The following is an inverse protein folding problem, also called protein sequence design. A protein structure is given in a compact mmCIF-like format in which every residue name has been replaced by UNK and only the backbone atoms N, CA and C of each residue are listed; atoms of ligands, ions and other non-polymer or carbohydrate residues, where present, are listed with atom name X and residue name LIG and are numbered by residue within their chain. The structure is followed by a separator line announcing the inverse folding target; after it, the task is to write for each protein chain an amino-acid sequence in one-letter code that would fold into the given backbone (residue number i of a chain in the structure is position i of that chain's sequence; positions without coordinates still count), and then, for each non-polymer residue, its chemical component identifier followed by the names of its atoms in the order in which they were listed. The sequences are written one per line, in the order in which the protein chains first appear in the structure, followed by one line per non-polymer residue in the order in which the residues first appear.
data_IF_557249792375
#
_entry.id   IF_557249792375
#
_cell.length_a   1.000
_cell.length_b   1.000
_cell.length_c   1.000
_cell.angle_alpha   90.00
_cell.angle_beta   90.00
_cell.angle_gamma   90.00
#
_symmetry.space_group_name_H-M   'P 1'
#
loop_
_entity.id
_entity.type
_entity.pdbx_description
1 polymer ?
#
# COMPACT_ATOMS: atom_id res chain seq x y z
N UNK A 1 8.63 -19.72 -45.05
CA UNK A 1 9.90 -18.87 -45.37
C UNK A 1 11.40 -19.72 -44.29
N UNK A 2 12.08 -19.60 -44.94
CA UNK A 2 13.61 -20.03 -44.11
C UNK A 2 14.40 -19.05 -43.55
N UNK A 3 15.05 -19.29 -42.31
CA UNK A 3 15.33 -17.79 -42.02
C UNK A 3 16.97 -17.87 -42.72
N UNK A 4 17.69 -16.62 -43.00
CA UNK A 4 18.91 -16.33 -43.37
C UNK A 4 19.78 -15.89 -42.43
N UNK A 5 20.95 -15.84 -42.26
CA UNK A 5 22.00 -15.21 -41.79
C UNK A 5 22.30 -13.94 -41.96
N UNK A 6 22.19 -13.02 -40.84
CA UNK A 6 22.59 -11.44 -41.07
C UNK A 6 23.99 -11.57 -41.04
N UNK A 7 23.95 -12.11 -39.31
CA UNK A 7 25.38 -12.31 -38.83
C UNK A 7 25.18 -13.63 -37.83
N UNK A 8 26.35 -14.36 -38.22
CA UNK A 8 26.94 -15.56 -37.72
C UNK A 8 28.39 -16.24 -36.75
N UNK A 9 27.77 -16.09 -35.94
CA UNK A 9 29.73 -16.01 -34.92
C UNK A 9 29.57 -17.89 -34.46
N UNK A 10 28.62 -18.71 -34.59
CA UNK A 10 28.75 -19.93 -34.48
C UNK A 10 27.88 -20.96 -34.34
N UNK A 11 27.75 -22.59 -33.50
CA UNK A 11 27.03 -22.94 -33.81
C UNK A 11 25.76 -22.39 -32.62
N UNK A 12 23.98 -22.32 -33.11
CA UNK A 12 22.95 -21.95 -32.07
C UNK A 12 23.49 -23.03 -30.97
N UNK A 13 23.88 -23.86 -30.54
CA UNK A 13 23.68 -24.41 -29.77
C UNK A 13 24.38 -23.65 -28.35
N UNK A 14 25.37 -23.34 -29.19
CA UNK A 14 26.84 -22.24 -27.87
C UNK A 14 26.51 -20.44 -28.40
N UNK A 15 25.79 -20.12 -28.83
CA UNK A 15 25.31 -18.59 -29.09
C UNK A 15 23.44 -18.57 -28.34
N UNK A 16 23.74 -16.83 -28.26
CA UNK A 16 22.83 -16.40 -28.08
C UNK A 16 21.78 -15.98 -29.78
N UNK A 17 20.54 -16.79 -30.54
CA UNK A 17 20.08 -16.45 -31.39
C UNK A 17 18.85 -15.18 -31.67
N UNK A 18 19.30 -14.06 -32.32
CA UNK A 18 17.87 -13.43 -32.63
C UNK A 18 17.95 -13.43 -34.04
N UNK A 19 15.93 -12.98 -33.59
CA UNK A 19 15.57 -13.53 -35.08
C UNK A 19 14.38 -12.15 -35.44
N UNK A 20 14.97 -11.45 -36.64
CA UNK A 20 14.45 -10.32 -37.15
C UNK A 20 13.36 -10.42 -38.01
N UNK A 21 11.99 -10.05 -37.43
CA UNK A 21 10.97 -10.33 -38.63
C UNK A 21 10.46 -8.83 -39.04
N UNK A 22 10.69 -8.76 -40.52
CA UNK A 22 10.20 -7.23 -41.66
C UNK A 22 9.03 -7.65 -41.59
N UNK A 23 8.51 -6.24 -40.97
CA UNK A 23 7.06 -5.93 -41.28
C UNK A 23 6.75 -4.78 -42.25
N UNK A 24 5.92 -5.06 -42.99
CA UNK A 24 5.45 -4.50 -43.80
C UNK A 24 6.28 -4.40 -45.73
N UNK A 25 7.07 -5.16 -45.54
CA UNK A 25 8.23 -5.51 -46.82
C UNK A 25 7.32 -6.29 -47.64
N UNK A 26 7.05 -5.72 -48.89
CA UNK A 26 6.30 -6.45 -50.17
C UNK A 26 7.28 -7.37 -50.35
N UNK A 27 6.93 -8.31 -51.29
CA UNK A 27 7.88 -8.98 -52.25
C UNK A 27 8.62 -8.80 -53.14
N UNK A 28 8.40 -7.36 -53.37
CA UNK A 28 9.54 -6.36 -54.15
C UNK A 28 10.48 -5.59 -53.32
N UNK A 29 10.25 -5.22 -52.11
CA UNK A 29 11.11 -4.88 -51.28
C UNK A 29 11.56 -5.52 -50.34
N UNK A 30 12.16 -7.15 -50.88
CA UNK A 30 12.90 -8.38 -50.04
C UNK A 30 13.92 -7.55 -50.02
N UNK A 31 15.28 -6.81 -50.92
CA UNK A 31 16.55 -6.35 -51.08
C UNK A 31 16.49 -4.95 -49.94
N UNK A 32 15.70 -4.08 -49.86
CA UNK A 32 15.33 -3.12 -49.09
C UNK A 32 15.48 -3.59 -47.36
N UNK A 33 14.46 -4.97 -47.15
CA UNK A 33 14.54 -5.50 -45.93
C UNK A 33 15.89 -5.62 -45.64
N UNK A 34 16.94 -6.58 -46.66
CA UNK A 34 17.45 -7.53 -46.55
C UNK A 34 18.72 -6.27 -46.21
N UNK A 35 18.62 -5.28 -46.49
CA UNK A 35 19.19 -4.16 -46.13
C UNK A 35 19.14 -3.51 -44.74
N UNK A 36 17.89 -3.23 -44.66
CA UNK A 36 17.41 -2.77 -42.62
C UNK A 36 18.15 -3.51 -41.84
N UNK A 37 17.60 -5.20 -42.02
CA UNK A 37 18.20 -5.88 -41.07
C UNK A 37 19.37 -6.10 -40.98
N UNK A 38 20.55 -6.10 -41.59
CA UNK A 38 21.71 -5.41 -41.91
C UNK A 38 22.32 -4.13 -41.07
N UNK A 39 21.45 -3.45 -41.31
CA UNK A 39 21.77 -1.99 -40.86
C UNK A 39 21.45 -1.61 -39.56
N UNK A 40 20.66 -2.70 -39.03
CA UNK A 40 19.42 -2.99 -37.60
C UNK A 40 20.72 -3.71 -36.61
N UNK A 41 21.44 -4.81 -37.11
CA UNK A 41 22.70 -5.58 -37.04
C UNK A 41 23.79 -5.21 -36.39
N UNK A 42 24.14 -4.09 -37.35
CA UNK A 42 25.16 -3.33 -37.30
C UNK A 42 25.52 -2.49 -36.06
N UNK A 43 24.40 -1.79 -36.16
CA UNK A 43 24.07 -0.94 -34.96
C UNK A 43 23.88 -1.63 -33.56
N UNK A 44 23.55 -2.42 -33.58
CA UNK A 44 23.11 -3.08 -32.44
C UNK A 44 24.10 -4.12 -32.08
N UNK A 45 25.59 -4.47 -32.90
CA UNK A 45 26.16 -4.99 -32.04
C UNK A 45 27.62 -3.93 -32.51
N UNK A 46 27.28 -2.63 -32.63
CA UNK A 46 28.42 -1.30 -32.89
C UNK A 46 28.38 -0.62 -31.08
N UNK A 47 26.83 -1.56 -30.57
CA UNK A 47 26.87 -1.16 -29.38
C UNK A 47 26.96 -1.35 -27.99
N UNK A 48 27.75 -1.01 -26.85
CA UNK A 48 27.68 -1.83 -25.57
C UNK A 48 26.86 -2.15 -24.90
N UNK A 49 26.99 -3.46 -24.39
CA UNK A 49 27.22 -4.51 -23.98
C UNK A 49 27.76 -5.43 -25.24
N UNK A 50 27.12 -5.21 -26.43
CA UNK A 50 27.64 -6.12 -27.36
C UNK A 50 28.34 -6.23 -28.58
N UNK A 51 28.90 -4.94 -28.32
CA UNK A 51 30.40 -4.60 -28.91
C UNK A 51 30.97 -5.64 -28.68
N UNK A 52 31.84 -5.73 -27.10
CA UNK A 52 32.43 -6.41 -26.53
C UNK A 52 31.95 -7.67 -26.79
N UNK A 53 30.84 -8.27 -26.68
CA UNK A 53 30.03 -9.67 -26.98
C UNK A 53 29.29 -10.12 -28.05
N UNK A 54 30.05 -9.33 -29.29
CA UNK A 54 29.36 -9.45 -30.85
C UNK A 54 29.83 -11.39 -30.89
N UNK A 55 30.70 -11.77 -30.40
CA UNK A 55 30.68 -13.36 -31.07
C UNK A 55 29.66 -14.12 -30.24
N UNK A 56 29.15 -13.57 -29.04
CA UNK A 56 28.31 -14.51 -28.69
C UNK A 56 26.94 -15.05 -28.94
N UNK A 57 26.66 -13.86 -30.19
CA UNK A 57 25.28 -14.14 -30.69
C UNK A 57 25.13 -14.47 -31.99
N UNK A 58 24.26 -14.90 -32.80
CA UNK A 58 23.61 -15.10 -34.37
C UNK A 58 22.64 -14.16 -34.55
N UNK A 59 22.52 -13.30 -35.78
CA UNK A 59 21.08 -12.75 -35.82
C UNK A 59 20.99 -13.63 -37.14
N UNK A 60 19.49 -13.62 -37.17
CA UNK A 60 19.08 -14.11 -38.23
C UNK A 60 17.96 -13.53 -38.69
N UNK A 61 17.06 -13.40 -39.80
CA UNK A 61 16.35 -12.91 -40.57
C UNK A 61 15.25 -13.98 -41.03
N UNK A 62 14.11 -13.34 -40.83
CA UNK A 62 12.91 -14.30 -42.11
C UNK A 62 12.54 -13.18 -43.20
N UNK A 63 12.29 -13.62 -44.46
CA UNK A 63 11.53 -13.41 -45.32
C UNK A 63 10.00 -13.28 -45.56
N UNK A 64 9.33 -12.05 -44.68
CA UNK A 64 7.63 -12.22 -44.96
C UNK A 64 7.03 -11.27 -45.63
N UNK A 65 7.03 -11.73 -46.49
CA UNK A 65 6.25 -10.98 -47.56
C UNK A 65 4.69 -10.51 -47.09
N UNK A 66 4.62 -8.97 -47.07
CA UNK A 66 3.07 -8.06 -46.97
C UNK A 66 1.94 -8.43 -48.05
N UNK A 67 1.53 -8.14 -48.24
CA UNK A 67 0.47 -7.81 -49.20
C UNK A 67 0.66 -6.59 -49.84
N UNK A 68 0.48 -5.28 -49.21
CA UNK A 68 0.93 -3.85 -49.63
C UNK A 68 2.39 -3.36 -48.76
N UNK A 69 2.59 -2.64 -49.39
CA UNK A 69 3.65 -1.63 -48.85
C UNK A 69 3.71 -1.00 -47.73
N UNK A 70 4.62 -0.76 -46.53
CA UNK A 70 3.94 -0.02 -45.48
C UNK A 70 3.91 -1.27 -44.26
N UNK A 71 4.11 -0.46 -42.96
CA UNK A 71 3.66 -1.28 -41.87
C UNK A 71 1.97 -0.70 -41.81
N UNK A 72 1.53 -1.44 -40.72
CA UNK A 72 0.19 -0.65 -40.75
C UNK A 72 0.60 0.42 -39.24
N UNK A 73 -0.48 1.49 -39.79
CA UNK A 73 -0.18 2.93 -38.83
C UNK A 73 -1.98 3.44 -38.68
N UNK A 74 -2.50 2.08 -37.64
CA UNK A 74 -3.83 2.46 -37.52
C UNK A 74 -4.61 4.14 -37.02
N UNK A 75 -3.24 4.89 -35.87
CA UNK A 75 -3.20 5.82 -35.83
C UNK A 75 -2.96 7.10 -36.75
N UNK A 76 -2.51 6.57 -37.91
CA UNK A 76 -2.43 7.75 -39.61
C UNK A 76 -3.68 7.55 -40.74
N UNK A 77 -4.44 6.20 -40.06
CA UNK A 77 -5.68 5.55 -40.33
C UNK A 77 -5.62 4.68 -41.77
N UNK A 78 -4.07 4.15 -41.49
CA UNK A 78 -3.52 3.20 -42.59
C UNK A 78 -3.39 1.95 -41.95
N UNK A 79 -4.36 1.01 -42.75
CA UNK A 79 -4.57 0.03 -42.32
C UNK A 79 -3.66 -0.98 -43.20
N UNK A 80 -2.87 -2.29 -42.84
CA UNK A 80 -2.41 -2.89 -43.77
C UNK A 80 -2.37 -4.01 -43.20
N UNK A 81 -2.45 -5.06 -44.10
CA UNK A 81 -2.51 -6.53 -43.99
C UNK A 81 -1.09 -6.98 -43.56
N UNK A 82 -0.50 -7.40 -42.07
CA UNK A 82 1.11 -7.80 -42.77
C UNK A 82 1.10 -9.01 -41.88
N UNK A 83 2.49 -10.38 -42.62
CA UNK A 83 2.65 -10.87 -41.63
C UNK A 83 2.72 -11.26 -39.97
N UNK A 84 3.36 -9.99 -39.64
CA UNK A 84 3.76 -9.74 -38.24
C UNK A 84 2.93 -8.96 -37.76
N UNK A 85 2.15 -8.14 -38.32
CA UNK A 85 0.94 -7.31 -37.50
C UNK A 85 1.47 -6.68 -36.36
N UNK A 86 2.67 -6.10 -36.78
CA UNK A 86 2.88 -4.89 -35.11
C UNK A 86 2.19 -3.97 -35.22
N UNK A 87 0.99 -4.33 -34.40
CA UNK A 87 0.11 -3.60 -33.27
C UNK A 87 0.49 -2.91 -32.28
N UNK A 88 2.58 -2.66 -32.33
CA UNK A 88 2.55 -1.97 -31.25
C UNK A 88 3.08 -0.49 -31.30
N UNK A 89 3.51 -0.44 -32.03
CA UNK A 89 3.49 1.07 -32.53
C UNK A 89 2.29 2.20 -32.86
N UNK A 90 1.61 2.91 -31.77
CA UNK A 90 1.14 3.81 -31.63
C UNK A 90 0.64 4.09 -30.22
N UNK A 91 0.59 3.09 -29.09
CA UNK A 91 -0.22 3.46 -28.00
C UNK A 91 -1.99 4.27 -28.02
N UNK A 92 -2.18 3.99 -29.23
CA UNK A 92 -3.65 4.35 -29.90
C UNK A 92 -4.25 3.10 -29.62
N UNK A 93 -4.15 2.75 -28.24
CA UNK A 93 -5.34 1.32 -27.88
C UNK A 93 -6.85 2.02 -27.92
N UNK A 94 -6.75 3.12 -27.50
CA UNK A 94 -8.50 3.66 -27.61
C UNK A 94 -9.22 4.14 -29.16
N UNK A 95 -8.13 4.18 -30.08
CA UNK A 95 -8.71 3.58 -31.41
C UNK A 95 -8.84 1.96 -31.73
N UNK A 96 -7.93 1.15 -31.92
CA UNK A 96 -8.15 -0.35 -31.56
C UNK A 96 -9.52 -0.64 -31.16
N UNK A 97 -9.88 -0.24 -30.23
CA UNK A 97 -10.57 -0.86 -29.23
C UNK A 97 -12.24 0.22 -30.24
N UNK A 98 -12.30 0.97 -30.48
CA UNK A 98 -12.69 1.41 -30.93
C UNK A 98 -13.42 0.88 -32.42
N UNK A 99 -11.92 0.79 -33.17
CA UNK A 99 -12.96 -0.13 -34.58
C UNK A 99 -13.02 -1.57 -34.09
N UNK A 100 -12.40 -2.28 -33.26
CA UNK A 100 -12.94 -4.06 -32.92
C UNK A 100 -14.25 -3.98 -32.20
N UNK A 101 -14.66 -2.73 -31.62
CA UNK A 101 -15.83 -2.70 -30.78
C UNK A 101 -17.08 -2.15 -31.92
N UNK A 102 -16.81 -1.31 -33.19
CA UNK A 102 -17.41 -0.89 -34.23
C UNK A 102 -17.59 -2.46 -34.70
N UNK A 103 -16.79 -2.88 -35.04
CA UNK A 103 -16.68 -4.31 -36.16
C UNK A 103 -18.05 -5.46 -35.49
N UNK A 104 -17.53 -5.82 -33.82
CA UNK A 104 -18.16 -6.62 -33.21
C UNK A 104 -20.23 -6.19 -33.76
N UNK A 105 -19.89 -4.63 -33.65
CA UNK A 105 -21.50 -4.36 -33.32
C UNK A 105 -22.15 -4.35 -35.08
N UNK A 106 -21.34 -4.46 -36.10
CA UNK A 106 -21.59 -4.51 -37.10
C UNK A 106 -21.78 -5.49 -37.96
N UNK A 107 -20.80 -6.54 -37.91
CA UNK A 107 -20.23 -7.66 -38.29
C UNK A 107 -20.23 -9.15 -37.30
N UNK A 108 -21.56 -9.38 -35.97
CA UNK A 108 -20.61 -10.29 -34.86
C UNK A 108 -20.22 -10.77 -35.27
N UNK A 109 -20.40 -11.84 -36.04
CA UNK A 109 -20.11 -13.38 -36.65
C UNK A 109 -18.48 -12.91 -37.56
N UNK A 110 -18.12 -12.07 -37.74
CA UNK A 110 -16.75 -11.84 -38.69
C UNK A 110 -15.63 -12.29 -37.58
N UNK A 111 -14.83 -13.47 -37.74
CA UNK A 111 -13.95 -13.43 -36.59
C UNK A 111 -13.93 -13.96 -35.37
N UNK A 112 -15.31 -13.99 -34.64
CA UNK A 112 -15.81 -13.63 -33.47
C UNK A 112 -14.57 -14.00 -32.09
N UNK A 113 -14.23 -15.13 -32.40
CA UNK A 113 -13.25 -15.29 -31.27
C UNK A 113 -11.74 -14.68 -31.22
N UNK A 114 -10.83 -14.37 -32.71
CA UNK A 114 -10.18 -13.33 -32.72
C UNK A 114 -10.19 -12.13 -32.25
N UNK A 115 -11.40 -11.46 -32.62
CA UNK A 115 -11.61 -10.33 -32.46
C UNK A 115 -12.13 -9.72 -31.16
N UNK A 116 -12.53 -10.72 -29.94
CA UNK A 116 -12.49 -10.64 -28.84
C UNK A 116 -11.29 -10.94 -27.72
N UNK A 117 -10.16 -11.89 -28.63
CA UNK A 117 -8.66 -11.94 -27.87
C UNK A 117 -8.05 -10.44 -28.28
N UNK A 118 -8.66 -9.72 -29.35
CA UNK A 118 -8.02 -8.51 -29.57
C UNK A 118 -8.57 -7.65 -28.73
N UNK A 119 -9.43 -7.52 -28.60
CA UNK A 119 -10.55 -6.44 -27.77
C UNK A 119 -9.72 -6.60 -26.62
N UNK A 120 -9.75 -7.53 -25.81
CA UNK A 120 -9.39 -8.30 -24.45
C UNK A 120 -7.75 -7.70 -24.38
N UNK A 121 -6.95 -7.86 -25.66
CA UNK A 121 -5.52 -7.26 -25.17
C UNK A 121 -5.58 -6.00 -25.37
N UNK A 122 -6.25 -4.93 -26.57
CA UNK A 122 -6.37 -4.18 -27.00
C UNK A 122 -6.78 -3.08 -25.29
N UNK A 123 -7.26 -3.34 -24.36
CA UNK A 123 -7.91 -3.39 -23.11
C UNK A 123 -6.96 -3.58 -21.93
N UNK A 124 -6.30 -4.47 -21.99
CA UNK A 124 -5.09 -4.81 -20.83
C UNK A 124 -3.93 -3.71 -21.49
N UNK A 125 -3.34 -3.10 -22.70
CA UNK A 125 -2.48 -2.57 -23.19
C UNK A 125 -2.58 -1.40 -22.62
N UNK A 126 -3.80 -0.91 -23.03
CA UNK A 126 -4.67 0.51 -22.60
C UNK A 126 -4.70 0.99 -20.73
N UNK A 127 -4.82 -0.28 -20.41
CA UNK A 127 -4.90 -0.29 -18.69
C UNK A 127 -3.40 -0.18 -18.37
N UNK A 128 -2.66 -0.51 -18.69
CA UNK A 128 -1.21 -0.62 -18.57
C UNK A 128 -0.10 0.81 -19.19
N UNK A 129 -0.64 1.63 -19.88
CA UNK A 129 -0.55 2.47 -20.39
C UNK A 129 -1.26 3.44 -19.32
N UNK A 130 -2.36 3.80 -19.06
CA UNK A 130 -3.01 5.09 -18.09
C UNK A 130 -1.90 4.25 -16.35
N UNK A 131 -2.00 3.00 -16.19
CA UNK A 131 -1.21 2.87 -15.05
C UNK A 131 0.14 3.78 -15.11
N UNK A 132 0.64 3.98 -16.18
CA UNK A 132 1.84 4.47 -16.66
C UNK A 132 2.01 5.59 -15.77
N UNK A 133 0.67 6.08 -17.21
CA UNK A 133 0.46 7.91 -16.71
C UNK A 133 -0.33 8.26 -15.33
N UNK A 134 0.21 7.09 -14.51
CA UNK A 134 -0.49 7.73 -12.89
C UNK A 134 -2.29 7.86 -13.05
N UNK A 135 -2.57 7.48 -14.28
CA UNK A 135 -4.07 7.29 -14.02
C UNK A 135 -4.81 6.05 -13.50
N UNK A 136 -4.80 5.82 -12.39
CA UNK A 136 -4.97 4.33 -11.61
C UNK A 136 -6.74 3.85 -11.77
N UNK A 137 -7.19 4.46 -11.79
CA UNK A 137 -9.05 4.57 -11.71
C UNK A 137 -8.95 4.64 -13.43
N UNK A 138 -8.87 4.66 -13.94
CA UNK A 138 -8.89 4.81 -15.69
C UNK A 138 -8.22 3.60 -15.90
N UNK A 139 -7.01 3.12 -15.65
CA UNK A 139 -6.35 1.66 -15.27
C UNK A 139 -7.58 0.70 -15.15
N UNK A 140 -7.85 0.81 -14.19
CA UNK A 140 -8.60 -0.43 -13.47
C UNK A 140 -9.77 -0.59 -14.34
N UNK A 141 -10.08 0.43 -14.63
CA UNK A 141 -11.59 0.29 -15.95
C UNK A 141 -11.55 -0.66 -16.55
N UNK A 142 -10.03 -0.44 -17.26
CA UNK A 142 -9.48 -0.58 -19.06
C UNK A 142 -9.22 -2.47 -18.86
N UNK A 143 -8.36 -2.38 -17.20
CA UNK A 143 -8.21 -4.03 -16.81
C UNK A 143 -9.38 -4.90 -16.55
N UNK A 144 -10.06 -4.08 -16.22
CA UNK A 144 -11.57 -4.60 -15.58
C UNK A 144 -12.58 -5.15 -17.16
N UNK A 145 -12.73 -4.50 -17.99
CA UNK A 145 -13.04 -4.58 -19.47
C UNK A 145 -11.86 -6.16 -19.96
N UNK A 146 -10.74 -5.70 -19.96
CA UNK A 146 -10.20 -6.92 -20.19
C UNK A 146 -11.04 -8.32 -19.73
N UNK A 147 -10.91 -8.25 -17.99
CA UNK A 147 -11.02 -9.45 -18.08
C UNK A 147 -12.38 -9.86 -17.98
N UNK A 148 -13.28 -9.19 -18.07
CA UNK A 148 -14.79 -9.59 -18.99
C UNK A 148 -14.57 -10.64 -20.01
N UNK A 149 -13.68 -10.01 -20.77
CA UNK A 149 -13.66 -10.68 -21.82
C UNK A 149 -12.93 -11.84 -21.74
N UNK A 150 -11.58 -11.91 -21.15
CA UNK A 150 -10.70 -12.72 -20.55
C UNK A 150 -10.60 -13.43 -19.13
N UNK A 151 -11.21 -13.84 -18.17
CA UNK A 151 -11.22 -14.02 -16.80
C UNK A 151 -9.97 -14.39 -15.97
N UNK A 152 -9.69 -15.34 -17.14
CA UNK A 152 -8.59 -16.10 -16.12
C UNK A 152 -7.22 -15.67 -16.57
N UNK A 153 -7.30 -14.34 -17.27
CA UNK A 153 -5.46 -14.08 -17.23
C UNK A 153 -5.21 -13.78 -16.25
N UNK A 154 -3.88 -14.13 -16.16
CA UNK A 154 -3.29 -14.23 -14.56
C UNK A 154 -2.76 -12.81 -14.77
N UNK A 155 -1.88 -12.42 -15.70
CA UNK A 155 -1.27 -10.76 -15.58
C UNK A 155 -2.10 -9.71 -16.04
N UNK A 156 -3.33 -9.69 -16.38
CA UNK A 156 -4.43 -8.50 -16.61
C UNK A 156 -4.83 -8.41 -14.88
N UNK A 157 -4.81 -9.98 -14.63
CA UNK A 157 -5.11 -10.04 -12.84
C UNK A 157 -4.28 -9.71 -11.67
N UNK A 158 -3.15 -9.64 -12.03
CA UNK A 158 -1.91 -8.95 -11.38
C UNK A 158 -1.52 -7.55 -11.26
N UNK A 159 -1.55 -6.98 -12.58
CA UNK A 159 -1.67 -5.56 -13.04
C UNK A 159 -3.14 -4.47 -12.45
N UNK A 160 -4.11 -5.04 -12.13
CA UNK A 160 -5.24 -4.84 -12.04
C UNK A 160 -5.20 -4.61 -10.50
N UNK A 161 -4.58 -5.62 -9.63
CA UNK A 161 -4.96 -5.98 -8.26
C UNK A 161 -3.79 -4.58 -8.24
N UNK A 162 -2.43 -4.86 -8.63
CA UNK A 162 -1.75 -3.98 -8.34
C UNK A 162 -1.77 -2.33 -8.25
N UNK A 163 -2.93 -2.11 -9.27
CA UNK A 163 -3.13 -0.97 -9.24
C UNK A 163 -3.99 -0.24 -8.15
N UNK A 164 -5.19 -1.13 -8.27
CA UNK A 164 -5.97 -1.06 -7.17
C UNK A 164 -5.10 -0.85 -5.35
N UNK A 165 -4.57 -1.36 -5.04
CA UNK A 165 -3.89 -1.68 -3.88
C UNK A 165 -2.50 -0.11 -4.18
N UNK A 166 -2.01 0.31 -4.97
CA UNK A 166 -1.17 1.28 -4.71
C UNK A 166 -2.21 2.33 -4.72
N UNK A 167 -3.26 2.81 -5.56
CA UNK A 167 -4.55 3.43 -5.30
C UNK A 167 -4.76 3.79 -4.03
N UNK A 168 -5.46 2.35 -3.21
CA UNK A 168 -5.82 2.63 -2.43
C UNK A 168 -4.60 3.20 -0.90
N UNK A 169 -3.51 2.81 -1.09
CA UNK A 169 -2.57 2.96 -0.80
C UNK A 169 -2.26 4.49 -0.88
N UNK A 170 -2.43 5.23 -2.03
CA UNK A 170 -1.80 6.33 -1.94
C UNK A 170 -3.11 7.39 -1.44
N UNK A 171 -4.10 7.11 -1.53
CA UNK A 171 -5.36 7.95 -0.92
C UNK A 171 -5.36 8.07 -0.09
N UNK A 172 -4.93 6.83 0.76
CA UNK A 172 -5.21 6.96 2.39
C UNK A 172 -3.79 7.43 3.43
N UNK A 173 -2.76 7.64 2.52
CA UNK A 173 -1.34 8.35 3.11
C UNK A 173 -2.12 9.74 4.16
N UNK A 174 -1.72 9.90 5.50
CA UNK A 174 -2.40 11.06 6.44
C UNK A 174 -3.44 10.80 6.65
N UNK A 175 -4.45 10.07 6.15
CA UNK A 175 -6.18 9.95 6.34
C UNK A 175 -6.10 8.30 7.38
N UNK A 176 -5.59 7.05 6.71
CA UNK A 176 -5.79 5.75 7.03
C UNK A 176 -4.11 5.22 7.22
N UNK A 177 -2.90 5.37 8.23
CA UNK A 177 -1.88 5.04 7.68
C UNK A 177 -1.70 3.36 7.88
N UNK A 178 -2.49 2.44 8.54
CA UNK A 178 -2.64 1.74 8.82
C UNK A 178 -3.28 0.53 7.26
N UNK A 179 -4.46 1.05 6.92
CA UNK A 179 -4.90 1.10 5.43
C UNK A 179 -4.08 1.29 4.07
N UNK A 180 -2.87 2.26 4.34
CA UNK A 180 -2.12 3.10 3.40
C UNK A 180 -0.78 2.23 3.45
N UNK A 181 -0.67 1.21 4.70
CA UNK A 181 0.69 0.69 4.83
C UNK A 181 0.40 -0.69 4.63
N UNK A 182 -0.65 -1.38 4.84
CA UNK A 182 -1.45 -2.62 4.54
C UNK A 182 -1.10 -2.60 2.75
N UNK A 183 -1.93 -1.83 2.19
CA UNK A 183 -2.03 -1.66 0.71
C UNK A 183 -0.97 -1.84 0.05
N UNK A 184 0.59 -0.69 1.29
CA UNK A 184 1.60 -0.74 0.08
C UNK A 184 2.35 -2.23 0.26
N UNK A 185 2.31 -2.48 1.60
CA UNK A 185 3.07 -3.55 2.00
C UNK A 185 2.86 -4.94 1.00
N UNK A 186 1.12 -4.58 0.86
CA UNK A 186 0.67 -5.85 -0.53
C UNK A 186 1.34 -5.60 -1.41
N UNK A 187 1.13 -4.92 -2.19
CA UNK A 187 2.43 -4.17 -3.70
C UNK A 187 3.42 -4.75 -3.60
N UNK A 188 4.58 -4.12 -2.63
CA UNK A 188 5.61 -4.63 -2.47
C UNK A 188 5.88 -6.10 -2.06
N UNK A 189 5.22 -7.06 -1.93
CA UNK A 189 5.38 -8.38 -1.51
C UNK A 189 4.96 -8.58 -3.27
N UNK A 190 4.12 -8.30 -3.93
CA UNK A 190 3.78 -8.79 -5.06
C UNK A 190 4.89 -8.12 -6.36
N UNK A 191 5.21 -7.25 -6.43
CA UNK A 191 6.04 -6.18 -7.04
C UNK A 191 7.19 -5.44 -6.25
N UNK A 192 7.93 -5.89 -5.74
CA UNK A 192 8.68 -4.42 -5.17
C UNK A 192 9.30 -3.61 -6.19
N UNK A 193 9.53 -3.88 -7.16
CA UNK A 193 9.80 -2.53 -8.41
C UNK A 193 8.35 -2.35 -9.08
N UNK A 194 7.63 -2.01 -8.36
CA UNK A 194 6.39 -1.40 -8.98
C UNK A 194 6.05 -0.13 -8.67
N UNK A 195 6.28 0.95 -9.65
CA UNK A 195 6.00 2.19 -9.59
C UNK A 195 7.03 2.55 -8.54
N UNK A 196 7.02 3.78 -7.51
CA UNK A 196 7.60 3.77 -6.79
C UNK A 196 7.03 3.27 -5.08
N UNK A 197 6.42 1.65 -5.31
CA UNK A 197 6.32 1.62 -3.91
C UNK A 197 7.25 0.96 -2.94
N UNK A 198 8.02 1.24 -3.36
CA UNK A 198 9.74 0.70 -2.58
C UNK A 198 10.22 2.11 -1.59
N UNK A 199 10.12 3.47 -2.26
CA UNK A 199 10.17 4.66 -1.35
C UNK A 199 8.91 4.88 -0.96
N UNK A 200 7.74 4.58 -1.02
CA UNK A 200 6.39 4.95 -0.27
C UNK A 200 5.90 3.83 0.98
N UNK A 201 6.77 2.88 0.45
CA UNK A 201 5.84 1.98 2.01
C UNK A 201 7.48 2.86 3.08
N UNK A 202 8.26 2.70 3.00
CA UNK A 202 8.86 3.14 4.25
C UNK A 202 8.34 4.36 4.84
N UNK A 203 7.95 5.29 3.21
CA UNK A 203 7.72 6.96 3.99
C UNK A 203 5.95 6.55 4.41
N UNK A 204 5.32 5.96 4.58
CA UNK A 204 3.79 5.61 5.15
C UNK A 204 3.91 4.90 6.74
N UNK A 205 5.38 4.51 6.82
CA UNK A 205 5.41 4.15 8.40
C UNK A 205 6.16 5.38 8.89
N UNK A 206 7.09 5.72 7.90
CA UNK A 206 7.71 7.12 8.92
C UNK A 206 6.67 7.76 9.37
N UNK A 207 5.35 8.22 8.63
CA UNK A 207 4.35 8.77 8.62
C UNK A 207 3.25 8.86 9.81
N UNK A 208 3.06 7.05 9.55
CA UNK A 208 2.27 6.77 11.67
C UNK A 208 3.28 6.36 12.21
N UNK A 209 4.70 6.08 12.32
CA UNK A 209 5.24 6.89 13.63
C UNK A 209 5.01 8.42 13.87
N UNK A 210 5.56 9.51 12.82
CA UNK A 210 5.09 10.62 13.06
C UNK A 210 3.62 11.27 13.98
N UNK A 211 2.97 10.58 13.50
CA UNK A 211 1.39 10.89 13.40
C UNK A 211 1.31 10.09 15.06
N UNK A 212 1.99 8.94 15.37
CA UNK A 212 1.57 8.35 16.99
C UNK A 212 2.45 9.45 17.51
N UNK A 213 3.35 10.13 17.31
CA UNK A 213 4.53 11.20 18.50
C UNK A 213 3.68 12.23 18.38
N UNK A 214 2.92 12.93 17.39
CA UNK A 214 2.45 14.08 17.57
C UNK A 214 1.13 14.00 18.57
N UNK A 215 0.36 12.54 18.66
CA UNK A 215 -0.05 12.19 20.02
C UNK A 215 0.32 11.91 21.41
N UNK A 216 1.68 11.67 21.43
CA UNK A 216 2.28 11.86 22.41
C UNK A 216 2.35 9.84 22.82
N UNK A 217 1.90 9.28 21.83
CA UNK A 217 2.33 7.89 21.75
C UNK A 217 3.12 7.56 21.39
N UNK A 218 4.51 7.63 22.40
CA UNK A 218 5.56 7.52 21.79
C UNK A 218 6.28 5.69 21.73
N UNK A 219 5.23 5.03 22.66
CA UNK A 219 5.51 3.45 22.67
C UNK A 219 4.85 2.66 21.42
N UNK A 220 3.79 3.70 20.70
CA UNK A 220 2.88 3.08 19.02
C UNK A 220 4.13 3.23 18.03
N UNK A 221 5.15 4.38 18.34
CA UNK A 221 5.73 5.34 17.21
C UNK A 221 6.96 4.04 17.06
N UNK A 222 7.05 3.26 18.03
CA UNK A 222 8.39 2.80 17.76
C UNK A 222 8.35 1.74 17.09
N UNK A 223 7.73 0.60 16.70
CA UNK A 223 7.65 -0.27 15.76
C UNK A 223 7.30 0.34 14.10
N UNK A 224 6.80 1.26 13.92
CA UNK A 224 6.20 1.96 12.86
C UNK A 224 8.04 2.10 12.55
N UNK A 225 8.62 3.17 12.96
CA UNK A 225 10.20 3.49 12.50
C UNK A 225 11.22 2.34 12.80
N UNK A 226 10.90 0.96 13.43
CA UNK A 226 11.56 0.20 13.06
C UNK A 226 11.05 -0.93 11.53
N UNK A 227 10.14 -0.59 11.26
CA UNK A 227 9.81 -1.36 10.16
C UNK A 227 9.79 -0.52 8.79
N UNK A 228 10.19 1.13 9.24
CA UNK A 228 10.82 1.79 8.22
C UNK A 228 12.29 1.41 8.00
N UNK A 229 12.97 1.13 9.18
CA UNK A 229 14.86 0.94 8.97
C UNK A 229 15.08 -0.62 8.34
N UNK A 230 14.39 -1.39 8.29
CA UNK A 230 14.39 -2.74 7.85
C UNK A 230 14.31 -2.36 6.65
N UNK A 231 13.83 -2.02 6.11
CA UNK A 231 13.36 -1.62 4.37
C UNK A 231 14.45 -0.64 3.67
N UNK A 232 15.04 0.59 4.56
CA UNK A 232 15.57 1.29 4.32
C UNK A 232 16.43 1.86 5.82
N UNK A 233 17.57 2.15 5.58
CA UNK A 233 18.72 2.66 6.27
C UNK A 233 18.37 4.17 6.36
N UNK A 234 18.24 4.68 7.53
CA UNK A 234 17.71 6.18 7.49
C UNK A 234 18.05 6.83 8.89
N UNK A 235 18.99 7.83 9.04
CA UNK A 235 19.68 7.98 10.24
C UNK A 235 18.70 8.93 10.59
N UNK A 236 17.99 10.07 10.13
CA UNK A 236 17.23 10.37 11.15
C UNK A 236 15.95 10.00 11.58
N UNK A 237 15.37 8.74 10.74
CA UNK A 237 14.65 7.79 11.67
C UNK A 237 15.27 7.28 12.31
N UNK A 238 16.56 6.70 12.20
CA UNK A 238 17.15 6.24 13.64
C UNK A 238 16.75 6.54 14.77
N UNK A 239 17.23 8.47 14.40
CA UNK A 239 17.34 8.92 15.59
C UNK A 239 15.78 9.50 16.31
N UNK A 240 14.60 9.65 15.35
CA UNK A 240 13.33 9.03 16.12
C UNK A 240 12.63 8.40 16.69
N UNK A 241 13.48 7.31 16.05
CA UNK A 241 13.08 6.12 16.71
C UNK A 241 13.67 5.77 18.29
N UNK A 242 15.13 6.04 18.63
CA UNK A 242 16.16 6.29 19.68
C UNK A 242 14.81 7.53 20.90
N UNK A 243 14.62 8.64 20.10
CA UNK A 243 13.91 9.44 20.73
C UNK A 243 12.58 8.76 21.20
N UNK A 244 11.59 8.34 20.40
CA UNK A 244 10.31 7.37 21.29
C UNK A 244 10.85 6.73 22.17
N UNK A 245 11.79 5.46 22.18
CA UNK A 245 11.92 4.77 23.21
C UNK A 245 12.42 5.54 24.36
N UNK A 246 13.27 6.39 24.46
CA UNK A 246 13.22 7.18 25.64
C UNK A 246 11.77 8.13 26.35
N UNK A 247 11.24 8.47 25.70
CA UNK A 247 9.79 8.95 25.58
C UNK A 247 9.16 8.26 26.63
N UNK A 248 9.10 6.74 25.35
CA UNK A 248 7.98 5.84 26.05
C UNK A 248 8.69 5.34 27.42
N UNK A 249 10.59 5.26 27.31
CA UNK A 249 10.53 4.49 28.94
C UNK A 249 10.77 5.64 30.15
N UNK A 250 10.38 6.83 29.90
CA UNK A 250 10.54 8.48 30.58
C UNK A 250 9.57 7.95 31.47
N UNK A 251 9.99 7.99 33.02
CA UNK A 251 8.36 8.60 34.73
C UNK A 251 8.32 9.26 34.28
N UNK A 252 7.12 9.51 34.14
CA UNK A 252 5.67 10.60 33.87
C UNK A 252 5.92 11.54 34.71
N UNK A 253 6.89 12.50 35.29
CA UNK A 253 6.42 13.50 36.17
C UNK A 253 7.58 13.94 36.95
N UNK A 254 7.91 15.09 36.87
CA UNK A 254 8.57 16.13 38.09
C UNK A 254 8.17 15.41 39.92
N UNK A 255 8.95 15.27 40.70
CA UNK A 255 9.12 14.72 41.99
C UNK A 255 7.41 15.76 42.46
N UNK A 256 6.63 14.81 42.93
CA UNK A 256 5.20 15.74 43.49
C UNK A 256 5.64 15.86 44.61
N UNK A 257 5.29 16.82 45.29
CA UNK A 257 5.37 17.64 46.83
C UNK A 257 5.16 16.26 47.28
N UNK A 258 5.77 16.52 48.83
CA UNK A 258 5.20 15.50 49.72
C UNK A 258 3.79 15.28 50.22
N UNK A 259 2.93 14.31 50.32
CA UNK A 259 1.44 15.08 50.91
C UNK A 259 0.95 14.61 49.70
N UNK A 260 1.63 14.75 48.59
CA UNK A 260 1.00 14.52 47.40
C UNK A 260 0.31 12.99 46.94
N UNK A 261 -1.15 12.71 46.27
CA UNK A 261 -1.74 11.83 46.23
C UNK A 261 -1.68 11.37 44.58
N UNK A 262 -0.75 10.20 44.28
CA UNK A 262 -0.82 9.66 42.92
C UNK A 262 -2.00 9.01 42.42
N UNK A 263 -2.61 8.65 41.74
CA UNK A 263 -3.75 8.00 40.78
C UNK A 263 -3.07 7.04 40.35
N UNK A 264 -3.87 5.73 40.34
CA UNK A 264 -3.37 4.83 39.73
C UNK A 264 -4.36 3.76 38.73
N UNK A 265 -4.06 3.19 37.71
CA UNK A 265 -5.04 2.85 36.92
C UNK A 265 -5.19 0.90 37.87
N UNK A 266 -5.57 0.53 38.19
CA UNK A 266 -5.24 -0.97 39.08
C UNK A 266 -5.86 -1.60 37.80
N UNK A 267 -6.40 -1.93 36.38
CA UNK A 267 -6.69 -2.73 35.88
C UNK A 267 -8.24 -2.48 35.74
N UNK A 268 -8.73 -3.63 35.09
CA UNK A 268 -10.23 -3.35 35.41
C UNK A 268 -11.05 -5.11 35.94
N UNK A 269 -11.74 -5.30 36.28
CA UNK A 269 -12.56 -6.43 36.82
C UNK A 269 -14.09 -6.45 36.09
N UNK A 270 -13.64 -7.71 35.50
CA UNK A 270 -15.33 -8.29 34.64
C UNK A 270 -16.21 -8.78 35.70
N UNK A 271 -17.44 -7.75 35.56
CA UNK A 271 -18.60 -8.12 36.28
C UNK A 271 -19.42 -7.76 35.75
N UNK A 272 -19.50 -8.71 34.16
CA UNK A 272 -20.46 -9.21 33.38
C UNK A 272 -22.13 -9.86 33.91
N UNK A 273 -21.38 -10.68 35.22
CA UNK A 273 -22.27 -11.32 35.85
C UNK A 273 -22.99 -10.72 36.43
N UNK A 274 -23.02 -9.39 37.08
CA UNK A 274 -24.14 -8.62 37.41
C UNK A 274 -24.99 -7.17 36.06
N UNK A 275 -23.80 -6.87 35.46
CA UNK A 275 -24.88 -6.21 34.29
C UNK A 275 -23.62 -6.33 33.21
N UNK A 276 -24.89 -5.82 32.01
CA UNK A 276 -24.20 -5.45 30.65
C UNK A 276 -24.57 -3.82 30.33
N UNK A 277 -25.27 -3.30 31.03
CA UNK A 277 -25.86 -2.15 30.38
C UNK A 277 -25.15 -1.01 31.36
N UNK A 278 -23.98 -0.97 32.14
CA UNK A 278 -23.69 0.00 32.86
C UNK A 278 -22.36 -0.34 33.29
N UNK A 279 -21.20 0.73 33.49
CA UNK A 279 -20.09 0.17 33.89
C UNK A 279 -19.89 0.96 35.80
N UNK A 280 -18.57 0.80 36.20
CA UNK A 280 -17.93 1.17 37.23
C UNK A 280 -16.87 1.78 37.53
N UNK A 281 -17.01 2.31 38.64
CA UNK A 281 -15.56 3.05 38.63
C UNK A 281 -15.55 3.20 40.32
N UNK A 282 -14.02 1.87 41.02
CA UNK A 282 -13.99 1.82 41.90
C UNK A 282 -12.78 2.24 42.84
N UNK A 283 -12.22 2.04 43.92
CA UNK A 283 -11.03 2.02 44.45
C UNK A 283 -10.85 2.53 45.60
N UNK A 284 -9.28 3.03 46.40
CA UNK A 284 -9.15 3.10 47.45
C UNK A 284 -8.27 4.11 47.45
N UNK A 285 -8.16 5.51 48.69
CA UNK A 285 -7.50 6.51 48.80
C UNK A 285 -7.08 5.49 49.94
N UNK A 286 -5.13 5.83 50.18
CA UNK A 286 -4.42 5.35 51.16
C UNK A 286 -3.21 6.46 51.73
N UNK A 287 -3.24 6.63 52.79
CA UNK A 287 -1.85 7.45 53.10
C UNK A 287 -0.09 6.69 53.27
N UNK A 288 0.69 7.44 52.97
CA UNK A 288 2.03 6.83 53.00
C UNK A 288 2.37 5.69 53.68
N UNK A 289 1.48 5.39 54.72
CA UNK A 289 1.77 4.39 56.10
C UNK A 289 0.77 3.05 54.89
N UNK A 290 -0.06 3.13 53.80
CA UNK A 290 -0.81 2.25 53.47
C UNK A 290 -2.46 2.19 54.34
N UNK A 291 -2.48 3.35 55.03
CA UNK A 291 -3.52 3.65 56.06
C UNK A 291 -4.85 4.38 54.63
N UNK A 292 -5.73 3.28 55.09
CA UNK A 292 -7.40 3.87 54.81
C UNK A 292 -7.57 5.76 54.86
N UNK A 293 -7.80 6.59 54.30
CA UNK A 293 -8.06 8.10 54.28
C UNK A 293 -9.38 8.03 54.46
N UNK A 294 -10.19 8.37 55.31
CA UNK A 294 -12.24 8.32 55.79
C UNK A 294 -12.15 9.77 55.21
N UNK A 295 -13.12 9.63 54.54
CA UNK A 295 -14.14 10.83 54.07
C UNK A 295 -13.74 11.89 53.39
N UNK A 296 -12.60 10.96 52.29
CA UNK A 296 -12.18 11.99 51.60
C UNK A 296 -12.95 12.11 50.45
N UNK A 297 -13.28 13.54 50.05
CA UNK A 297 -13.70 13.40 48.60
C UNK A 297 -13.55 13.14 47.13
N UNK A 298 -14.08 12.11 46.66
CA UNK A 298 -13.50 11.60 45.31
C UNK A 298 -14.10 11.97 43.90
N UNK A 299 -13.62 12.75 43.01
CA UNK A 299 -14.66 13.18 41.69
C UNK A 299 -14.45 12.35 40.99
N UNK A 300 -15.37 11.83 40.16
CA UNK A 300 -15.59 11.23 38.71
C UNK A 300 -15.94 12.52 37.94
N UNK A 301 -15.41 12.85 36.66
CA UNK A 301 -15.77 13.79 35.90
C UNK A 301 -15.75 12.55 34.41
N UNK A 302 -16.69 13.54 33.43
CA UNK A 302 -16.28 13.36 31.71
C UNK A 302 -17.37 13.91 31.12
N UNK A 303 -16.50 14.99 30.03
CA UNK A 303 -16.92 16.15 29.81
C UNK A 303 -17.55 16.99 30.38
N UNK A 304 -18.61 17.72 30.64
CA UNK A 304 -18.98 18.68 31.60
C UNK A 304 -20.05 18.10 32.94
N UNK A 305 -19.92 17.21 32.86
CA UNK A 305 -20.49 16.02 34.07
C UNK A 305 -19.65 15.97 35.10
N UNK A 306 -20.34 15.96 36.06
CA UNK A 306 -19.12 15.25 37.19
C UNK A 306 -20.03 15.05 38.36
N UNK A 307 -19.45 13.90 39.64
CA UNK A 307 -19.82 13.56 40.39
C UNK A 307 -18.78 13.09 41.43
N UNK A 308 -19.14 13.23 42.78
CA UNK A 308 -18.41 13.55 43.69
C UNK A 308 -18.74 12.61 45.00
N UNK A 309 -18.00 11.55 45.42
CA UNK A 309 -18.44 10.60 46.34
C UNK A 309 -17.21 10.63 47.23
N UNK A 310 -17.62 10.24 48.72
CA UNK A 310 -16.68 10.29 49.65
C UNK A 310 -16.45 8.78 50.20
N UNK A 311 -14.77 8.70 50.28
CA UNK A 311 -14.90 7.28 51.13
C UNK A 311 -14.79 6.96 52.16
N UNK A 312 -15.22 5.33 52.34
CA UNK A 312 -15.88 5.06 53.94
C UNK A 312 -14.30 5.06 55.26
N UNK A 313 -14.42 4.32 55.95
CA UNK A 313 -13.67 4.24 57.06
C UNK A 313 -12.22 3.65 57.01
N UNK A 314 -12.29 2.57 55.32
CA UNK A 314 -11.24 1.84 54.86
C UNK A 314 -10.30 2.54 53.69
N UNK A 315 -10.66 3.47 53.49
CA UNK A 315 -11.10 4.32 52.15
C UNK A 315 -11.00 4.08 50.76
N UNK A 316 -12.20 3.52 50.77
CA UNK A 316 -12.96 3.11 49.53
C UNK A 316 -13.97 3.67 49.44
N UNK A 317 -13.84 4.11 48.01
CA UNK A 317 -14.55 4.81 47.61
C UNK A 317 -15.84 3.87 45.90
N UNK A 318 -16.84 4.09 45.39
CA UNK A 318 -17.28 3.35 44.19
C UNK A 318 -18.01 4.43 43.62
N UNK A 319 -18.20 4.95 42.21
CA UNK A 319 -19.28 5.41 41.30
C UNK A 319 -19.88 4.10 40.44
N UNK A 320 -20.98 3.78 41.10
CA UNK A 320 -22.49 2.78 40.19
C UNK A 320 -23.01 3.21 39.08
N UNK A 321 -23.59 2.45 38.31
CA UNK A 321 -24.73 2.61 37.61
C UNK A 321 -24.00 4.00 36.75
N UNK A 322 -23.10 3.98 36.12
CA UNK A 322 -22.33 4.94 34.89
C UNK A 322 -23.18 4.53 33.37
N UNK A 323 -23.83 4.97 33.21
CA UNK A 323 -24.81 4.72 32.12
C UNK A 323 -23.72 5.04 30.51
N UNK A 324 -22.49 5.34 30.83
CA UNK A 324 -21.58 5.92 29.38
C UNK A 324 -19.97 5.04 29.31
N UNK A 325 -19.97 4.75 27.98
CA UNK A 325 -18.61 4.08 27.93
C UNK A 325 -17.53 4.96 27.51
N UNK A 326 -17.48 6.04 28.26
CA UNK A 326 -16.39 7.05 27.63
C UNK A 326 -15.45 7.08 28.60
N UNK A 327 -14.25 7.84 28.56
CA UNK A 327 -12.94 7.79 29.44
C UNK A 327 -13.46 8.69 30.65
N UNK A 328 -13.29 8.27 32.11
CA UNK A 328 -13.64 9.03 33.03
C UNK A 328 -12.38 9.40 33.96
N UNK A 329 -12.47 10.57 34.25
CA UNK A 329 -11.26 11.49 34.47
C UNK A 329 -11.69 11.27 36.29
N UNK A 330 -10.56 10.67 37.07
CA UNK A 330 -10.91 10.76 38.87
C UNK A 330 -9.79 11.60 39.53
N UNK A 331 -10.10 11.95 40.58
CA UNK A 331 -9.34 13.35 41.12
C UNK A 331 -9.97 13.07 42.63
N UNK A 332 -8.91 13.15 43.66
CA UNK A 332 -9.54 13.92 45.01
C UNK A 332 -9.77 15.10 44.87
N UNK A 333 -10.93 15.88 45.83
CA UNK A 333 -11.31 17.41 45.33
C UNK A 333 -10.83 18.09 46.09
N UNK A 334 -9.97 17.23 47.31
CA UNK A 334 -9.77 18.57 48.18
C UNK A 334 -7.95 18.39 48.93
N UNK A 335 -7.78 17.06 47.97
CA UNK A 335 -6.29 16.69 48.21
C UNK A 335 -5.46 17.10 47.17
N UNK A 336 -4.37 17.45 47.03
CA UNK A 336 -3.32 17.55 46.05
C UNK A 336 -3.33 15.64 45.48
N UNK A 337 -3.50 16.02 44.36
CA UNK A 337 -3.74 14.73 43.71
C UNK A 337 -3.60 14.41 42.32
N UNK A 338 -2.88 13.37 41.92
CA UNK A 338 -2.55 13.51 40.12
C UNK A 338 -3.69 12.90 39.81
N UNK A 339 -4.45 13.02 38.24
CA UNK A 339 -5.67 12.45 38.33
C UNK A 339 -5.49 11.44 37.61
N UNK A 340 -6.73 10.56 37.49
CA UNK A 340 -6.37 9.04 36.90
C UNK A 340 -7.39 8.42 35.93
N UNK A 341 -6.91 8.61 34.75
CA UNK A 341 -8.13 8.14 33.72
C UNK A 341 -8.86 6.60 33.73
N UNK A 342 -10.05 6.41 33.65
CA UNK A 342 -10.03 5.56 33.22
C UNK A 342 -10.60 5.05 32.36
N UNK A 343 -11.33 4.01 31.32
CA UNK A 343 -12.02 3.49 30.40
C UNK A 343 -13.15 3.25 30.99
N UNK A 344 -14.45 3.36 30.51
CA UNK A 344 -15.52 3.16 30.89
C UNK A 344 -15.93 2.05 29.71
N UNK A 345 -16.46 1.10 30.14
CA UNK A 345 -16.99 -0.40 29.69
C UNK A 345 -17.96 -0.70 30.33
N UNK A 346 -18.88 -0.79 29.73
CA UNK A 346 -20.32 -1.70 30.12
C UNK A 346 -19.92 -3.27 30.41
N UNK A 347 -20.24 -3.93 31.95
CA UNK A 347 -20.21 -4.80 32.68
C UNK A 347 -18.52 -4.86 32.52
N UNK A 348 -17.73 -4.05 32.82
CA UNK A 348 -16.84 -4.07 33.26
C UNK A 348 -16.66 -2.98 34.85
N UNK A 349 -15.64 -2.85 35.54
CA UNK A 349 -15.27 -2.31 36.70
C UNK A 349 -13.90 -1.99 36.59
N UNK A 350 -13.38 -0.36 36.56
CA UNK A 350 -12.16 0.23 36.47
C UNK A 350 -12.10 0.45 37.94
N UNK A 351 -10.49 0.10 38.22
CA UNK A 351 -10.00 0.27 39.43
C UNK A 351 -9.06 1.65 39.05
N UNK A 352 -9.31 3.22 39.98
CA UNK A 352 -8.51 4.00 40.35
C UNK A 352 -8.18 3.94 42.23
N UNK A 353 -7.04 4.11 41.91
CA UNK A 353 -6.44 3.89 43.26
C UNK A 353 -5.43 5.27 43.79
N UNK A 354 -5.85 5.70 44.97
CA UNK A 354 -5.15 7.13 45.12
C UNK A 354 -3.80 6.67 46.61
N UNK A 355 -2.89 7.35 46.41
CA UNK A 355 -1.45 6.49 47.09
C UNK A 355 -0.88 7.95 47.77
N UNK A 356 -0.71 8.66 48.79
CA UNK A 356 0.02 9.56 48.97
C UNK A 356 1.47 8.94 49.32
N UNK A 357 2.49 10.61 48.54
CA UNK A 357 4.11 10.09 48.24
C UNK A 357 4.51 10.86 49.42
N UNK A 358 5.57 10.21 50.10
CA UNK A 358 6.00 10.78 51.07
C UNK A 358 6.96 11.55 51.63
#
# INVERSE_FOLDING_TARGET
PRPWAVHRSGDPADKVDLLLLGDGYTSAEMEKWHGDAKRLTAELLATSPFRERSRDFNVWALDLAAEASGVSRPSDGVYRRSPVRAAYDAGSWEEAITHIETLQTTDPSYEQDAARQLLARAYANSGLKLANEDRLEEAIRRFDQSLALMPDNPDVQLQRRLASLYQTGSNNLGLDWGLAIQSFQAVYSLKPDYKDVAQKLPRAYIGAGDAAVERSAWCDAIPYYQAALELASDADVASKRDEAVRRCSAPSGTPVPPGTYIGTFGGTEDIRQRTTSWTKVHGRVVNAKGEGVPNCPVRISAYDWSVVHTTDGTGYYAFEFLTNEVTFTVRLAELPSTPVDIGGKFGYAGIANFTEQP
#
